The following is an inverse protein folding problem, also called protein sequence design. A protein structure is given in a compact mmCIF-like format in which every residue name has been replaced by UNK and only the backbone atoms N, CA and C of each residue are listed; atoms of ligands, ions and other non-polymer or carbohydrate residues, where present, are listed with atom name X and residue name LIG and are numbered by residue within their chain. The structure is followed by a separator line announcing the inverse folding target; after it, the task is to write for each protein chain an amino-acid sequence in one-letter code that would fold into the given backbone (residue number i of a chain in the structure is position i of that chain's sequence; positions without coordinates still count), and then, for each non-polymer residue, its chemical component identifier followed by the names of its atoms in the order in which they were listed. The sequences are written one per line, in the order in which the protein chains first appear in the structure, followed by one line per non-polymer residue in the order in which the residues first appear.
data_IF_680229906564
#
_entry.id   IF_680229906564
#
_cell.length_a   1.000
_cell.length_b   1.000
_cell.length_c   1.000
_cell.angle_alpha   90.00
_cell.angle_beta   90.00
_cell.angle_gamma   90.00
#
_symmetry.space_group_name_H-M   'P 1'
#
loop_
_entity.id
_entity.type
_entity.pdbx_description
1 polymer ?
#
# COMPACT_ATOMS: atom_id res chain seq x y z
N UNK A 1 -0.45 19.82 4.82
CA UNK A 1 -1.50 19.19 4.36
C UNK A 1 -1.93 17.75 4.33
N UNK A 2 -3.23 17.89 4.63
CA UNK A 2 -3.65 16.06 5.03
C UNK A 2 -4.22 16.05 3.86
N UNK A 3 -4.21 14.69 3.03
CA UNK A 3 -4.95 14.14 1.90
C UNK A 3 -5.75 13.27 2.42
N UNK A 4 -6.98 12.91 1.97
CA UNK A 4 -8.17 11.57 2.30
C UNK A 4 -7.49 10.63 1.40
N UNK A 5 -7.46 9.50 2.35
CA UNK A 5 -6.49 8.18 1.72
C UNK A 5 -7.98 7.20 1.39
N UNK A 6 -8.35 6.98 0.57
CA UNK A 6 -9.33 5.87 0.15
C UNK A 6 -8.35 5.01 -0.50
N UNK A 7 -9.24 3.34 0.05
CA UNK A 7 -8.82 2.08 -0.26
C UNK A 7 -9.33 1.81 -1.07
N UNK A 8 -9.05 1.29 -2.39
CA UNK A 8 -9.85 0.55 -3.83
C UNK A 8 -10.31 -0.65 -3.25
N UNK A 9 -11.61 -1.02 -3.20
CA UNK A 9 -11.58 -2.77 -2.75
C UNK A 9 -11.03 -3.38 -3.21
N UNK A 10 -10.48 -4.12 -4.21
CA UNK A 10 -9.14 -4.33 -4.93
C UNK A 10 -8.10 -4.35 -3.81
N UNK A 11 -7.71 -3.08 -3.70
CA UNK A 11 -6.41 -2.83 -2.51
C UNK A 11 -7.18 -3.48 -1.06
N UNK A 12 -8.41 -3.37 -0.93
CA UNK A 12 -8.83 -3.69 0.47
C UNK A 12 -8.69 -5.20 0.55
N UNK A 13 -9.45 -6.25 -0.63
CA UNK A 13 -9.50 -7.51 -0.38
C UNK A 13 -7.93 -8.08 0.02
N UNK A 14 -7.02 -7.12 -0.63
CA UNK A 14 -5.33 -7.55 -0.96
C UNK A 14 -4.94 -7.69 0.87
N UNK A 15 -5.37 -6.73 0.94
CA UNK A 15 -4.76 -6.34 2.72
C UNK A 15 -5.72 -7.16 3.41
N UNK A 16 -7.00 -7.35 3.14
CA UNK A 16 -7.77 -8.63 4.11
C UNK A 16 -6.65 -10.41 3.85
N UNK A 17 -6.37 -10.62 2.77
CA UNK A 17 -6.18 -11.81 2.63
C UNK A 17 -4.45 -11.40 3.09
N UNK A 18 -4.11 -10.62 3.17
CA UNK A 18 -2.30 -10.57 3.94
C UNK A 18 -2.54 -10.74 5.16
N UNK A 19 -4.05 -10.23 5.97
CA UNK A 19 -3.98 -9.86 7.79
C UNK A 19 -4.40 -11.25 7.99
N UNK A 20 -5.15 -12.42 6.91
CA UNK A 20 -6.14 -13.64 7.81
C UNK A 20 -4.29 -14.41 7.24
N UNK A 21 -3.32 -14.40 6.45
CA UNK A 21 -2.20 -14.88 6.14
C UNK A 21 -1.24 -14.65 7.39
N UNK A 22 -1.17 -13.74 8.15
CA UNK A 22 -0.42 -13.49 9.26
C UNK A 22 -0.98 -13.75 10.50
N UNK A 23 -2.59 -13.94 10.49
CA UNK A 23 -3.06 -14.81 11.46
C UNK A 23 -3.21 -15.39 11.71
N UNK A 24 -2.81 -16.78 10.97
CA UNK A 24 -2.41 -17.90 10.63
C UNK A 24 -1.36 -18.35 11.45
N UNK A 25 -0.10 -17.47 11.59
CA UNK A 25 1.27 -17.38 12.10
C UNK A 25 0.65 -17.12 13.95
N UNK A 26 0.30 -15.86 13.92
CA UNK A 26 0.15 -15.33 15.10
C UNK A 26 -0.71 -13.90 14.91
N UNK A 27 -2.02 -13.81 15.82
CA UNK A 27 -3.02 -12.95 16.12
C UNK A 27 -2.48 -11.48 16.82
N UNK A 28 -1.34 -11.88 17.79
CA UNK A 28 -0.92 -10.36 17.63
C UNK A 28 0.26 -9.59 16.87
N UNK A 29 0.31 -10.66 16.17
CA UNK A 29 1.61 -10.05 15.15
C UNK A 29 0.76 -9.57 13.77
N UNK A 30 -0.19 -9.92 13.37
CA UNK A 30 -0.98 -9.48 12.80
C UNK A 30 -1.77 -8.49 13.14
N UNK A 31 -2.52 -8.25 14.45
CA UNK A 31 -2.36 -6.79 14.87
C UNK A 31 -1.77 -5.77 14.33
N UNK A 32 -0.20 -6.05 15.22
CA UNK A 32 0.62 -5.09 15.00
C UNK A 32 0.84 -4.48 13.56
N UNK A 33 0.92 -5.58 12.86
CA UNK A 33 1.52 -5.11 11.18
C UNK A 33 -0.05 -4.73 10.43
N UNK A 34 -0.99 -4.66 11.14
CA UNK A 34 -2.15 -3.67 10.55
C UNK A 34 -2.48 -3.02 10.98
N UNK A 35 -1.92 -2.35 12.43
CA UNK A 35 -2.11 -1.13 12.58
C UNK A 35 -0.85 -0.38 12.33
N UNK A 36 0.28 -0.69 11.98
CA UNK A 36 1.27 -0.28 11.58
C UNK A 36 1.05 0.26 10.04
N UNK A 37 0.62 -0.78 9.25
CA UNK A 37 0.13 -0.06 8.30
C UNK A 37 -1.15 1.15 7.59
N UNK A 38 -1.91 0.84 8.97
CA UNK A 38 -2.82 2.22 9.01
C UNK A 38 -2.42 3.10 9.50
N UNK A 39 -1.30 3.53 10.14
CA UNK A 39 -0.35 4.57 10.71
C UNK A 39 0.67 4.71 9.43
N UNK A 40 1.33 3.90 9.09
CA UNK A 40 1.54 4.39 7.03
C UNK A 40 0.68 5.57 6.30
N UNK A 41 -0.70 4.49 5.85
CA UNK A 41 -1.15 5.36 4.82
C UNK A 41 -1.46 6.46 5.99
N UNK A 42 -2.15 7.23 7.02
CA UNK A 42 -2.58 8.01 7.48
C UNK A 42 -1.16 9.15 7.32
N UNK A 43 0.04 8.62 8.29
CA UNK A 43 0.97 9.50 8.17
C UNK A 43 1.97 9.78 7.04
N UNK A 44 2.47 8.85 6.61
CA UNK A 44 3.18 8.45 5.28
C UNK A 44 2.40 9.29 4.05
N UNK A 45 1.69 8.36 3.64
CA UNK A 45 0.16 8.70 2.30
C UNK A 45 -0.16 9.66 2.53
N UNK A 46 -1.54 10.02 3.52
CA UNK A 46 -1.93 11.18 4.24
C UNK A 46 -1.67 12.37 4.14
N UNK A 47 0.01 12.64 4.41
CA UNK A 47 0.14 14.10 4.92
C UNK A 47 1.48 14.04 3.80
N UNK A 48 2.39 13.27 3.57
CA UNK A 48 3.02 13.47 2.47
C UNK A 48 3.15 12.47 1.26
N UNK A 49 2.06 12.46 0.62
CA UNK A 49 1.85 11.55 -0.57
C UNK A 49 2.98 11.51 -1.74
N UNK A 50 3.42 13.01 -1.83
CA UNK A 50 4.27 13.04 -3.63
C UNK A 50 5.94 12.43 -3.03
N UNK A 51 5.80 12.50 -1.90
CA UNK A 51 7.44 12.06 -1.44
C UNK A 51 7.73 11.12 -1.73
N UNK A 52 7.02 10.04 -1.78
CA UNK A 52 7.36 8.56 -2.43
C UNK A 52 7.39 8.51 -4.60
N UNK A 53 8.78 7.88 -4.91
CA UNK A 53 8.35 8.21 -6.22
C UNK A 53 7.61 7.20 -7.03
N UNK A 54 7.47 7.01 -8.51
CA UNK A 54 6.77 6.52 -9.19
C UNK A 54 7.06 4.99 -9.02
N UNK A 55 6.54 4.49 -9.22
CA UNK A 55 6.40 3.04 -9.63
C UNK A 55 7.23 2.40 -11.09
N UNK A 56 8.45 2.06 -10.96
CA UNK A 56 9.37 2.03 -12.05
C UNK A 56 8.60 1.06 -13.50
N UNK A 57 7.94 0.39 -13.04
CA UNK A 57 7.47 -0.13 -14.43
C UNK A 57 6.34 0.40 -15.27
N UNK A 58 5.65 1.42 -14.51
CA UNK A 58 4.28 1.94 -15.19
C UNK A 58 4.31 3.09 -15.40
N UNK A 59 5.43 3.82 -15.32
CA UNK A 59 5.47 5.08 -15.42
C UNK A 59 5.03 6.04 -14.70
N UNK A 60 4.68 7.52 -14.63
CA UNK A 60 3.45 8.22 -14.61
C UNK A 60 1.53 7.35 -14.84
N UNK A 61 0.77 7.49 -13.83
CA UNK A 61 0.85 8.46 -12.80
C UNK A 61 1.10 7.72 -11.17
N UNK A 62 1.64 6.25 -11.34
CA UNK A 62 1.30 5.21 -10.21
C UNK A 62 2.57 5.68 -9.40
N UNK A 63 2.28 5.85 -7.76
CA UNK A 63 3.74 5.59 -7.25
C UNK A 63 3.56 4.53 -6.33
N UNK A 64 4.57 4.31 -5.42
CA UNK A 64 4.64 3.30 -4.67
C UNK A 64 5.51 3.83 -3.02
N UNK A 65 5.04 2.75 -2.12
CA UNK A 65 5.37 2.94 -0.96
C UNK A 65 6.29 1.14 -0.63
N UNK A 66 7.06 1.49 0.00
CA UNK A 66 7.21 0.04 0.31
C UNK A 66 7.18 0.10 1.56
N UNK A 67 6.03 -1.23 2.19
CA UNK A 67 5.84 -1.74 3.37
C UNK A 67 6.50 -3.25 3.46
N UNK A 68 7.66 -3.09 4.91
CA UNK A 68 8.34 -4.16 4.73
C UNK A 68 7.58 -4.89 6.26
N UNK A 69 7.56 -6.24 5.87
CA UNK A 69 7.21 -6.77 7.37
C UNK A 69 8.00 -8.43 7.36
N UNK A 70 8.85 -7.90 8.52
CA UNK A 70 9.86 -8.73 8.89
C UNK A 70 11.53 -8.47 7.77
N UNK A 71 12.38 -9.21 7.89
CA UNK A 71 13.18 -9.60 7.10
C UNK A 71 12.88 -9.67 5.40
N UNK A 72 11.62 -10.68 5.32
CA UNK A 72 12.00 -11.22 3.97
C UNK A 72 10.76 -10.77 3.48
N UNK A 73 9.51 -10.20 3.51
CA UNK A 73 8.54 -9.78 3.43
C UNK A 73 7.91 -8.64 3.33
N UNK A 74 7.48 -8.30 1.85
CA UNK A 74 7.49 -6.78 1.38
C UNK A 74 6.52 -6.62 0.41
N UNK A 75 5.94 -5.61 0.82
CA UNK A 75 4.73 -5.14 -0.39
C UNK A 75 4.44 -3.90 -0.94
N UNK A 76 4.95 -3.77 -1.75
CA UNK A 76 4.01 -2.69 -2.59
C UNK A 76 2.92 -1.84 -2.42
N UNK A 77 3.04 -0.66 -1.84
CA UNK A 77 1.19 -0.13 -1.76
C UNK A 77 1.11 0.60 -2.63
N UNK A 78 0.47 0.67 -4.03
CA UNK A 78 0.58 1.27 -5.10
C UNK A 78 -0.37 2.42 -5.28
N UNK A 79 -0.13 3.44 -5.50
CA UNK A 79 -1.18 4.66 -5.16
C UNK A 79 -1.65 6.19 -6.26
N UNK A 80 -2.35 6.55 -6.19
CA UNK A 80 -2.51 7.69 -7.14
C UNK A 80 -2.51 9.36 -5.98
N UNK A 81 -2.61 10.08 -6.52
CA UNK A 81 -2.54 10.98 -5.89
C UNK A 81 -3.25 12.28 -6.75
N UNK A 82 -4.63 12.58 -6.46
CA UNK A 82 -5.55 13.71 -7.15
C UNK A 82 -5.24 14.59 -5.73
N UNK A 83 -4.05 15.87 -6.64
CA UNK A 83 -3.73 17.07 -5.81
C UNK A 83 -4.59 18.00 -6.03
N UNK A 84 -5.65 18.11 -6.59
CA UNK A 84 -7.25 19.15 -6.75
C UNK A 84 -8.15 18.60 -5.55
N UNK A 85 -8.46 17.52 -5.71
CA UNK A 85 -9.10 16.86 -4.87
C UNK A 85 -8.64 16.38 -3.38
N UNK A 86 -7.37 16.51 -3.32
CA UNK A 86 -6.34 16.13 -1.75
C UNK A 86 -7.24 14.73 -1.98
N UNK A 87 -6.63 13.93 -2.25
CA UNK A 87 -7.68 12.46 -2.34
C UNK A 87 -6.03 11.49 -2.85
N UNK A 88 -5.79 10.60 -2.11
CA UNK A 88 -5.02 9.24 -2.26
C UNK A 88 -5.42 8.22 -2.41
N UNK A 89 -5.56 7.39 -3.63
CA UNK A 89 -6.36 6.42 -4.11
C UNK A 89 -5.40 5.50 -3.90
N UNK A 90 -5.35 4.11 -2.82
CA UNK A 90 -4.52 3.22 -2.91
C UNK A 90 -5.09 2.27 -3.78
N UNK A 91 -4.37 1.53 -4.44
CA UNK A 91 -5.08 0.77 -6.04
C UNK A 91 -4.66 -0.81 -5.27
N UNK A 92 -3.34 -0.75 -5.46
CA UNK A 92 -2.69 -2.21 -4.78
C UNK A 92 -2.32 -2.39 -3.40
N UNK A 93 -1.91 -3.87 -3.30
CA UNK A 93 -1.39 -3.78 -1.90
C UNK A 93 -0.39 -5.30 -2.58
N UNK A 94 0.63 -5.00 -3.40
CA UNK A 94 1.24 -6.29 -3.75
C UNK A 94 1.96 -6.88 -3.49
N UNK A 95 2.45 -7.93 -3.26
CA UNK A 95 3.68 -8.67 -2.62
C UNK A 95 4.87 -8.08 -3.87
N UNK A 96 5.88 -7.48 -2.94
CA UNK A 96 7.58 -7.46 -3.49
C UNK A 96 8.09 -8.86 -4.39
N UNK A 97 7.68 -9.91 -3.78
CA UNK A 97 8.02 -11.14 -3.93
C UNK A 97 7.47 -11.80 -5.37
N UNK A 98 6.69 -11.48 -6.46
CA UNK A 98 5.68 -11.43 -7.13
C UNK A 98 6.29 -10.81 -8.37
N UNK A 99 6.37 -11.52 -9.72
CA UNK A 99 6.62 -10.55 -11.12
C UNK A 99 6.00 -9.15 -11.51
N UNK A 100 6.85 -8.38 -11.34
CA UNK A 100 6.12 -6.75 -11.91
C UNK A 100 5.56 -6.90 -12.74
N UNK A 101 5.48 -7.55 -13.66
CA UNK A 101 5.05 -7.82 -14.76
C UNK A 101 3.73 -8.32 -15.11
N UNK A 102 3.28 -8.91 -13.64
CA UNK A 102 1.44 -9.57 -13.53
C UNK A 102 0.95 -8.24 -12.85
N UNK A 103 1.63 -7.56 -12.79
CA UNK A 103 0.84 -5.72 -12.25
C UNK A 103 -0.71 -5.61 -13.49
N UNK A 104 -1.70 -5.75 -13.02
CA UNK A 104 -2.70 -5.04 -13.74
C UNK A 104 -2.91 -3.92 -13.47
N UNK A 105 -2.24 -2.82 -13.95
CA UNK A 105 -2.59 -1.56 -13.18
C UNK A 105 -3.55 -0.69 -14.74
N UNK A 106 -4.48 -0.92 -14.36
CA UNK A 106 -5.56 -0.19 -15.66
C UNK A 106 -6.19 0.99 -15.07
#
# INVERSE_FOLDING_TARGET
MTYRVRIDPVALDQIEQFAAWLSDYSEDFAIEQIERLAEILRLNLGEAPLTWGYFPLTGAPYRAYLFRVGRRTQYWIIYTVDEDARIVNILLFWSASRDPERLDLR
#
